data_IF_680549477283
#
_entry.id   IF_680549477283
#
_cell.length_a   1.000
_cell.length_b   1.000
_cell.length_c   1.000
_cell.angle_alpha   90.00
_cell.angle_beta   90.00
_cell.angle_gamma   90.00
#
_symmetry.space_group_name_H-M   'P 1'
#
loop_
_entity.id
_entity.type
_entity.pdbx_description
1 polymer ?
#
# COMPACT_ATOMS: atom_id res chain seq x y z
N UNK A 1 -49.50 -47.98 -67.17
CA UNK A 1 -48.41 -47.75 -65.85
C UNK A 1 -46.87 -47.46 -66.54
N UNK A 2 -46.60 -46.79 -67.33
CA UNK A 2 -46.09 -44.97 -66.84
C UNK A 2 -45.10 -44.82 -65.94
N UNK A 3 -43.87 -45.10 -67.11
CA UNK A 3 -42.19 -44.55 -66.22
C UNK A 3 -42.34 -43.16 -67.11
N UNK A 4 -42.31 -42.16 -66.82
CA UNK A 4 -41.65 -41.22 -67.38
C UNK A 4 -40.29 -40.49 -66.33
N UNK A 5 -39.91 -40.03 -67.94
CA UNK A 5 -38.48 -39.27 -67.29
C UNK A 5 -38.90 -37.94 -66.98
N UNK A 6 -38.00 -37.58 -66.23
CA UNK A 6 -38.25 -35.90 -65.96
C UNK A 6 -36.36 -35.42 -65.45
N UNK A 7 -36.18 -34.71 -66.37
CA UNK A 7 -34.53 -33.91 -66.14
C UNK A 7 -35.15 -32.36 -65.82
N UNK A 8 -33.59 -32.37 -65.32
CA UNK A 8 -33.52 -30.69 -64.89
C UNK A 8 -33.44 -30.10 -63.19
N UNK A 9 -32.35 -29.39 -63.19
CA UNK A 9 -31.77 -27.94 -62.32
C UNK A 9 -31.18 -28.11 -61.24
N UNK A 10 -30.08 -28.16 -61.26
CA UNK A 10 -29.05 -27.52 -60.48
C UNK A 10 -29.48 -26.55 -59.13
N UNK A 11 -29.48 -26.36 -58.37
CA UNK A 11 -29.70 -25.37 -57.05
C UNK A 11 -28.34 -25.02 -56.38
N UNK A 12 -27.70 -24.54 -56.31
CA UNK A 12 -26.10 -24.87 -55.20
C UNK A 12 -26.60 -24.43 -53.58
N UNK A 13 -26.29 -24.75 -52.64
CA UNK A 13 -26.50 -25.03 -51.36
C UNK A 13 -25.03 -24.14 -50.92
N UNK A 14 -24.42 -23.21 -51.58
CA UNK A 14 -23.42 -22.36 -50.63
C UNK A 14 -23.81 -22.47 -49.03
N UNK A 15 -22.36 -23.88 -48.24
CA UNK A 15 -23.08 -23.45 -47.01
C UNK A 15 -22.24 -21.72 -46.19
N UNK A 16 -23.38 -20.98 -45.20
CA UNK A 16 -22.84 -20.13 -44.62
C UNK A 16 -21.27 -20.09 -43.78
N UNK A 17 -20.31 -19.15 -44.09
CA UNK A 17 -19.43 -19.09 -43.67
C UNK A 17 -19.31 -18.97 -42.11
N UNK A 18 -19.08 -19.99 -40.98
CA UNK A 18 -18.54 -20.25 -39.92
C UNK A 18 -18.36 -18.63 -39.31
N UNK A 19 -18.89 -18.03 -38.46
CA UNK A 19 -18.27 -16.75 -38.09
C UNK A 19 -17.98 -17.34 -36.64
N UNK A 20 -16.54 -17.36 -36.71
CA UNK A 20 -15.67 -17.07 -35.56
C UNK A 20 -15.96 -16.32 -34.43
N UNK A 21 -16.07 -16.46 -33.42
CA UNK A 21 -16.96 -15.70 -31.94
C UNK A 21 -15.68 -14.57 -31.69
N UNK A 22 -16.22 -13.14 -31.76
CA UNK A 22 -15.24 -12.78 -31.36
C UNK A 22 -14.07 -12.48 -30.32
N UNK A 23 -13.80 -11.68 -30.14
CA UNK A 23 -12.45 -11.84 -29.11
C UNK A 23 -13.04 -11.32 -28.01
N UNK A 24 -13.08 -12.06 -26.81
CA UNK A 24 -13.55 -11.45 -25.28
C UNK A 24 -12.52 -10.30 -25.03
N UNK A 25 -12.71 -9.00 -24.27
CA UNK A 25 -12.12 -8.17 -24.13
C UNK A 25 -11.28 -8.80 -22.90
N UNK A 26 -9.89 -7.76 -22.67
CA UNK A 26 -9.49 -8.42 -21.66
C UNK A 26 -9.59 -8.03 -20.20
N UNK A 27 -9.82 -9.02 -19.66
CA UNK A 27 -9.41 -9.24 -17.87
C UNK A 27 -9.44 -8.14 -17.44
N UNK A 28 -9.93 -6.85 -16.58
CA UNK A 28 -9.44 -6.12 -15.35
C UNK A 28 -8.20 -6.80 -14.61
N UNK A 29 -7.06 -6.12 -15.23
CA UNK A 29 -6.01 -5.97 -14.06
C UNK A 29 -5.95 -6.25 -12.75
N UNK A 30 -5.00 -7.50 -12.17
CA UNK A 30 -5.50 -7.67 -10.64
C UNK A 30 -4.62 -6.92 -10.24
N UNK A 31 -5.57 -5.90 -9.01
CA UNK A 31 -5.12 -4.47 -8.02
C UNK A 31 -3.81 -4.82 -7.96
N UNK A 32 -3.09 -3.78 -8.32
CA UNK A 32 -1.45 -3.84 -8.06
C UNK A 32 -1.18 -3.81 -6.22
N UNK A 33 -0.38 -4.42 -5.95
CA UNK A 33 -0.22 -4.10 -4.76
C UNK A 33 0.26 -2.76 -4.01
N UNK A 34 -0.84 -2.84 -3.40
CA UNK A 34 0.09 -1.12 -2.65
C UNK A 34 1.10 -1.47 -1.88
N UNK A 35 1.72 -1.01 -2.43
CA UNK A 35 3.25 -0.70 -2.07
C UNK A 35 3.53 -0.20 -0.56
N UNK A 36 2.65 0.41 -0.33
CA UNK A 36 2.79 1.81 0.82
C UNK A 36 1.79 0.88 2.07
N UNK A 37 1.67 -0.42 1.94
CA UNK A 37 0.68 -0.82 3.17
C UNK A 37 1.39 -1.86 3.82
N UNK A 38 1.71 -1.55 4.75
CA UNK A 38 2.94 -2.09 5.87
C UNK A 38 1.75 -3.31 6.74
N UNK A 39 0.96 -3.50 6.31
CA UNK A 39 0.44 -4.30 6.84
C UNK A 39 0.08 -5.97 6.20
N UNK A 40 1.14 -5.56 5.03
CA UNK A 40 1.27 -6.61 4.00
C UNK A 40 2.06 -7.96 4.40
N UNK A 41 2.09 -8.96 4.49
CA UNK A 41 2.92 -10.02 5.22
C UNK A 41 4.58 -9.89 4.35
N UNK A 42 4.21 -9.34 3.21
CA UNK A 42 5.51 -9.01 2.21
C UNK A 42 6.38 -7.99 2.29
N UNK A 43 5.96 -6.26 3.09
CA UNK A 43 6.02 -5.34 2.39
C UNK A 43 7.23 -4.96 2.02
N UNK A 44 8.45 -5.86 2.84
CA UNK A 44 9.52 -5.39 2.66
C UNK A 44 10.21 -5.55 1.40
N UNK A 45 9.49 -6.71 0.66
CA UNK A 45 9.95 -6.85 -0.69
C UNK A 45 9.46 -5.96 -1.83
N UNK A 46 8.91 -4.83 -1.71
CA UNK A 46 8.31 -3.87 -2.37
C UNK A 46 9.27 -2.16 -2.03
N UNK A 47 10.09 -2.74 -1.33
CA UNK A 47 11.05 -1.37 -0.66
C UNK A 47 12.31 -2.19 -1.35
N UNK A 48 13.06 -1.83 -1.82
CA UNK A 48 14.42 -3.01 -2.10
C UNK A 48 16.00 -2.12 -1.26
N UNK A 49 15.57 -0.90 -1.32
CA UNK A 49 16.73 0.01 -0.27
C UNK A 49 16.63 -0.39 1.56
N UNK A 50 17.38 0.35 1.99
CA UNK A 50 16.90 0.55 3.81
C UNK A 50 16.36 2.03 4.03
N UNK A 51 16.51 2.76 3.24
CA UNK A 51 15.91 3.85 3.07
C UNK A 51 14.68 3.95 2.65
N UNK A 52 14.32 3.25 1.84
CA UNK A 52 12.88 3.14 1.75
C UNK A 52 12.10 2.19 2.59
N UNK A 53 12.77 1.20 3.00
CA UNK A 53 12.13 0.50 4.61
C UNK A 53 12.15 1.58 5.71
N UNK A 54 13.11 2.40 6.13
CA UNK A 54 13.22 3.23 7.22
C UNK A 54 11.86 4.39 6.98
N UNK A 55 11.63 4.69 5.57
CA UNK A 55 10.81 5.89 5.01
C UNK A 55 9.50 5.69 5.33
N UNK A 56 9.10 4.36 5.52
CA UNK A 56 8.08 3.82 5.48
C UNK A 56 7.33 3.86 7.05
N UNK A 57 8.65 3.84 8.06
CA UNK A 57 8.36 3.70 9.50
C UNK A 57 7.84 5.18 10.07
N UNK A 58 7.84 5.73 8.66
CA UNK A 58 7.08 7.42 9.45
C UNK A 58 6.34 7.29 10.02
N UNK A 59 5.60 7.44 11.07
CA UNK A 59 4.48 7.63 11.12
C UNK A 59 3.15 6.73 11.05
N UNK A 60 3.90 5.06 11.57
CA UNK A 60 3.27 4.06 11.08
C UNK A 60 3.12 3.60 12.89
N UNK A 61 2.03 2.56 12.76
CA UNK A 61 1.94 1.82 13.97
C UNK A 61 2.88 0.26 14.17
N UNK A 62 3.47 0.16 12.50
CA UNK A 62 4.22 -1.67 12.68
C UNK A 62 5.31 -1.19 13.40
N UNK A 63 5.16 -2.20 14.63
CA UNK A 63 6.59 -1.84 15.25
C UNK A 63 6.86 -0.64 15.38
N UNK A 64 6.05 -0.04 16.21
CA UNK A 64 6.19 1.40 16.90
C UNK A 64 6.50 0.86 18.60
N UNK A 65 7.82 1.66 19.00
CA UNK A 65 8.28 1.26 20.48
C UNK A 65 8.26 2.57 21.13
N UNK A 66 7.40 3.85 20.58
CA UNK A 66 7.33 5.02 21.14
C UNK A 66 6.04 5.59 20.49
N UNK A 67 5.11 6.13 21.46
CA UNK A 67 4.41 7.22 20.64
C UNK A 67 3.93 8.74 21.65
N UNK A 68 3.71 9.71 21.07
CA UNK A 68 4.30 10.85 21.35
C UNK A 68 2.28 11.39 21.46
N UNK A 69 2.03 12.25 23.07
CA UNK A 69 1.07 12.65 23.22
C UNK A 69 1.06 14.05 22.85
N UNK A 70 0.46 14.75 21.79
CA UNK A 70 1.36 15.73 20.99
C UNK A 70 -0.22 17.00 21.32
N UNK A 71 -0.34 18.12 21.72
CA UNK A 71 -1.14 18.76 21.95
C UNK A 71 -1.76 19.24 23.30
N UNK A 72 -2.48 20.07 23.58
CA UNK A 72 -3.24 20.75 24.51
C UNK A 72 -4.07 19.33 25.27
N UNK A 73 -4.58 19.54 25.76
CA UNK A 73 -5.83 18.77 27.19
C UNK A 73 -6.74 18.76 25.79
N UNK A 74 -7.32 17.39 25.40
CA UNK A 74 -8.58 17.57 24.60
C UNK A 74 -8.67 17.77 23.30
N UNK A 75 -7.15 18.53 22.62
CA UNK A 75 -6.81 18.15 21.41
C UNK A 75 -5.64 17.55 21.18
N UNK A 76 -4.95 16.85 21.96
CA UNK A 76 -4.12 15.85 22.20
C UNK A 76 -3.87 14.28 21.11
N UNK A 77 -2.65 14.12 20.51
CA UNK A 77 -3.25 13.43 19.47
C UNK A 77 -1.86 12.52 19.21
N UNK A 78 -2.23 10.95 19.67
CA UNK A 78 -1.36 10.21 19.69
C UNK A 78 -0.37 9.97 18.13
N UNK A 79 0.88 10.23 18.31
CA UNK A 79 1.76 9.56 16.90
C UNK A 79 2.87 8.53 17.34
N UNK A 80 2.74 7.53 16.26
CA UNK A 80 3.68 6.53 17.12
C UNK A 80 4.93 6.63 16.29
N UNK A 81 5.92 6.27 16.88
CA UNK A 81 7.28 6.51 15.98
C UNK A 81 8.26 5.11 16.69
N UNK A 82 9.48 5.15 16.11
CA UNK A 82 10.34 4.06 16.38
C UNK A 82 11.60 5.17 16.74
N UNK A 83 12.19 4.61 17.70
CA UNK A 83 12.96 5.31 18.44
C UNK A 83 14.48 5.42 17.80
N UNK A 84 15.24 3.93 17.42
CA UNK A 84 16.11 4.10 16.23
C UNK A 84 16.07 4.68 15.25
N UNK A 85 14.54 5.17 14.53
CA UNK A 85 14.77 6.01 13.09
C UNK A 85 14.55 7.38 13.69
N UNK A 86 14.66 7.63 14.92
CA UNK A 86 14.48 8.87 15.48
C UNK A 86 15.84 9.58 15.93
N UNK A 87 15.98 8.53 16.55
CA UNK A 87 17.69 8.27 17.11
C UNK A 87 18.75 8.63 15.89
N UNK A 88 18.92 7.83 14.88
CA UNK A 88 19.68 7.65 14.00
C UNK A 88 19.80 9.57 12.73
N UNK A 89 18.39 10.16 12.61
CA UNK A 89 18.32 11.38 12.13
C UNK A 89 18.42 12.64 13.28
N UNK A 90 18.62 12.43 14.13
CA UNK A 90 18.63 13.37 15.03
C UNK A 90 19.13 13.44 16.73
N UNK A 91 20.59 13.68 16.92
CA UNK A 91 21.53 13.90 18.13
C UNK A 91 20.66 13.98 19.67
N UNK A 92 19.15 14.95 19.63
CA UNK A 92 18.55 15.29 20.56
C UNK A 92 17.60 13.40 20.91
N UNK A 93 17.13 13.24 19.64
CA UNK A 93 16.31 12.01 19.71
C UNK A 93 17.64 10.72 20.63
N UNK A 94 18.41 10.76 19.98
CA UNK A 94 20.00 9.73 20.56
C UNK A 94 20.03 10.30 21.87
N UNK A 95 19.84 11.24 22.59
CA UNK A 95 20.21 11.44 23.89
C UNK A 95 18.97 11.09 24.65
N UNK A 96 17.85 11.18 24.14
CA UNK A 96 16.27 11.26 24.41
C UNK A 96 16.28 9.82 25.00
N UNK A 97 16.57 8.76 23.66
CA UNK A 97 16.03 7.37 24.03
C UNK A 97 17.49 6.84 24.60
N UNK A 98 18.45 6.91 24.51
CA UNK A 98 19.84 6.13 24.45
C UNK A 98 21.02 6.77 25.22
N UNK A 99 20.73 7.91 25.41
CA UNK A 99 21.96 9.01 26.23
C UNK A 99 21.27 8.36 28.12
N UNK A 100 22.36 8.58 28.71
CA UNK A 100 23.02 8.96 29.98
C UNK A 100 21.35 8.80 31.21
N UNK A 101 20.80 9.51 30.56
CA UNK A 101 19.28 9.82 31.50
C UNK A 101 17.75 9.66 30.45
N UNK A 102 18.27 8.26 29.43
CA UNK A 102 17.56 7.87 28.39
C UNK A 102 16.02 7.72 29.22
N UNK A 103 14.99 8.19 28.74
CA UNK A 103 13.62 7.88 29.12
C UNK A 103 12.80 6.72 28.86
N UNK A 104 12.64 5.27 29.82
CA UNK A 104 12.45 4.69 29.66
C UNK A 104 10.77 4.37 29.03
N UNK A 105 10.07 5.62 29.45
CA UNK A 105 8.48 5.47 29.04
C UNK A 105 8.30 4.89 28.26
N UNK A 106 7.60 4.00 26.89
CA UNK A 106 6.79 4.64 26.15
C UNK A 106 6.18 5.59 25.56
N UNK A 107 5.30 6.34 26.13
CA UNK A 107 4.94 7.96 25.94
C UNK A 107 5.56 8.78 26.17
N UNK A 108 5.32 9.60 25.30
CA UNK A 108 5.68 11.12 26.16
C UNK A 108 4.95 12.00 25.46
N UNK A 109 4.47 12.85 26.39
CA UNK A 109 3.57 13.94 26.46
C UNK A 109 4.13 14.98 25.84
N UNK A 110 3.57 16.13 24.88
CA UNK A 110 4.25 16.90 24.05
C UNK A 110 3.07 18.22 24.13
N UNK A 111 2.43 18.56 25.42
CA UNK A 111 1.63 19.72 25.37
C UNK A 111 1.43 20.96 24.75
N UNK A 112 2.63 21.65 24.48
CA UNK A 112 2.71 23.01 23.58
C UNK A 112 3.31 22.88 22.36
N UNK A 113 3.44 21.86 21.90
CA UNK A 113 3.10 21.57 20.29
C UNK A 113 1.87 20.90 19.25
N UNK A 114 1.42 21.40 18.29
CA UNK A 114 0.71 21.12 17.82
C UNK A 114 0.99 20.21 16.91
N UNK A 115 -0.08 18.99 16.98
CA UNK A 115 0.48 17.72 15.89
C UNK A 115 0.84 18.00 14.94
N UNK A 116 0.35 18.64 13.94
CA UNK A 116 0.75 18.92 12.86
C UNK A 116 2.03 19.13 12.30
N UNK A 117 2.42 20.89 13.46
CA UNK A 117 4.21 20.73 14.09
C UNK A 117 5.06 19.91 14.20
N UNK A 118 4.77 18.85 14.82
CA UNK A 118 5.45 17.83 15.34
C UNK A 118 5.17 16.84 14.03
N UNK A 119 4.37 16.33 13.27
CA UNK A 119 4.57 15.55 12.30
C UNK A 119 5.75 16.34 10.99
N UNK A 120 5.82 17.95 10.87
CA UNK A 120 7.07 17.61 10.31
C UNK A 120 8.14 17.76 10.88
N UNK A 121 8.58 18.12 12.11
CA UNK A 121 9.40 18.15 13.03
C UNK A 121 10.21 16.61 12.41
N UNK A 122 9.41 15.37 12.84
CA UNK A 122 9.71 14.05 12.28
C UNK A 122 9.79 13.40 11.03
N UNK A 123 10.09 14.31 9.60
CA UNK A 123 10.27 14.56 8.43
C UNK A 123 11.31 14.63 8.23
#
# INVERSE_FOLDING_TARGET
NAAGAAESTKVGLCCPPCLAPAPLPPLPAPPLPDNNNPESPNWQSFHPTLRERNALMFNNELMADVHFIVGALGAARRVPAHKYVLAVGSSVFYAMFYGDLAEVKSEIHIPDVEPAAFLVLLK
#
